data_IF_617226738432
#
_entry.id   IF_617226738432
#
_cell.length_a   1.000
_cell.length_b   1.000
_cell.length_c   1.000
_cell.angle_alpha   90.00
_cell.angle_beta   90.00
_cell.angle_gamma   90.00
#
_symmetry.space_group_name_H-M   'P 1'
#
loop_
_entity.id
_entity.type
_entity.pdbx_description
1 polymer ?
#
# COMPACT_ATOMS: atom_id res chain seq x y z
N UNK A 1 25.03 -62.10 10.69
CA UNK A 1 24.14 -61.35 9.72
C UNK A 1 23.69 -60.05 10.13
N UNK A 2 22.96 -58.88 9.16
CA UNK A 2 23.71 -57.27 9.23
C UNK A 2 21.89 -57.06 9.68
N UNK A 3 22.06 -55.71 10.10
CA UNK A 3 20.89 -55.26 10.86
C UNK A 3 20.68 -53.70 9.87
N UNK A 4 19.93 -53.88 9.10
CA UNK A 4 19.29 -52.76 7.75
C UNK A 4 19.01 -51.12 8.70
N UNK A 5 19.54 -50.15 8.65
CA UNK A 5 19.32 -48.98 9.33
C UNK A 5 18.36 -48.24 8.19
N UNK A 6 17.07 -48.58 7.56
CA UNK A 6 16.14 -47.91 7.07
C UNK A 6 15.53 -47.05 8.11
N UNK A 7 15.53 -45.50 7.55
CA UNK A 7 14.22 -45.09 8.28
C UNK A 7 15.07 -43.65 8.78
N UNK A 8 15.23 -42.66 7.93
CA UNK A 8 15.41 -41.06 7.93
C UNK A 8 15.77 -40.20 6.97
N UNK A 9 14.95 -40.25 6.27
CA UNK A 9 15.01 -39.13 4.95
C UNK A 9 13.58 -38.81 4.40
N UNK A 10 12.75 -38.41 5.05
CA UNK A 10 11.23 -38.14 4.68
C UNK A 10 10.90 -36.64 5.13
N UNK A 11 11.48 -36.30 5.91
CA UNK A 11 11.09 -35.00 6.70
C UNK A 11 11.38 -33.57 6.10
N UNK A 12 12.24 -33.88 5.49
CA UNK A 12 13.20 -32.87 4.63
C UNK A 12 12.34 -31.92 3.51
N UNK A 13 11.81 -32.85 2.75
CA UNK A 13 10.87 -32.43 1.26
C UNK A 13 9.71 -30.96 1.94
N UNK A 14 8.40 -32.01 3.08
CA UNK A 14 7.66 -31.51 3.46
C UNK A 14 7.84 -29.55 4.32
N UNK A 15 9.17 -29.56 5.09
CA UNK A 15 9.70 -28.39 5.99
C UNK A 15 10.07 -27.22 4.31
N UNK A 16 10.59 -28.26 3.46
CA UNK A 16 11.19 -27.36 2.01
C UNK A 16 10.08 -26.60 1.60
N UNK A 17 9.13 -27.23 1.43
CA UNK A 17 7.71 -27.20 0.90
C UNK A 17 6.89 -26.05 1.55
N UNK A 18 6.68 -25.72 2.91
CA UNK A 18 6.53 -25.13 3.89
C UNK A 18 7.33 -23.67 3.45
N UNK A 19 8.52 -23.68 4.04
CA UNK A 19 9.09 -22.71 3.70
C UNK A 19 8.90 -21.56 2.30
N UNK A 20 8.59 -22.74 1.13
CA UNK A 20 8.28 -21.96 -0.18
C UNK A 20 6.90 -21.22 -0.39
N UNK A 21 5.81 -21.97 0.73
CA UNK A 21 4.58 -21.21 0.99
C UNK A 21 4.24 -20.29 1.62
N UNK A 22 4.98 -20.35 2.37
CA UNK A 22 5.73 -19.00 3.41
C UNK A 22 6.14 -17.81 2.56
N UNK A 23 7.44 -17.98 2.45
CA UNK A 23 7.69 -17.06 0.82
C UNK A 23 6.64 -16.93 0.04
N UNK A 24 5.64 -17.35 -0.64
CA UNK A 24 5.19 -16.89 -1.73
C UNK A 24 3.98 -16.27 -1.27
N UNK A 25 3.34 -16.14 0.51
CA UNK A 25 2.19 -15.75 1.09
C UNK A 25 2.80 -14.42 1.41
N UNK A 26 4.14 -14.53 1.35
CA UNK A 26 4.95 -13.07 2.09
C UNK A 26 5.07 -12.26 0.81
N UNK A 27 5.51 -12.67 -0.27
CA UNK A 27 5.26 -12.13 -1.50
C UNK A 27 4.05 -11.15 -1.88
N UNK A 28 3.02 -12.36 -1.76
CA UNK A 28 1.45 -12.00 -2.24
C UNK A 28 1.30 -11.15 -1.06
N UNK A 29 1.17 -11.14 0.46
CA UNK A 29 0.75 -10.28 1.01
C UNK A 29 1.80 -8.86 0.86
N UNK A 30 2.59 -8.91 0.82
CA UNK A 30 3.36 -7.70 0.28
C UNK A 30 2.99 -6.67 -1.00
N UNK A 31 2.28 -8.06 -2.43
CA UNK A 31 1.95 -6.96 -2.95
C UNK A 31 0.56 -6.28 -2.76
N UNK A 32 -0.54 -6.93 -1.92
CA UNK A 32 -1.91 -6.60 -1.48
C UNK A 32 -1.38 -5.60 -0.56
N UNK A 33 -0.55 -5.22 0.24
CA UNK A 33 -0.57 -4.27 1.18
C UNK A 33 -0.17 -2.94 0.37
N UNK A 34 1.05 -3.09 -0.17
CA UNK A 34 1.32 -1.66 -1.52
C UNK A 34 -0.26 -1.31 -2.07
N UNK A 35 -0.98 -2.24 -2.44
CA UNK A 35 -2.09 -2.07 -3.37
C UNK A 35 -2.65 -1.54 -2.73
N UNK A 36 -3.49 -2.02 -1.06
CA UNK A 36 -4.64 -1.35 -0.32
C UNK A 36 -3.96 -0.10 0.18
N UNK A 37 -2.49 0.01 0.73
CA UNK A 37 -2.17 0.99 1.24
C UNK A 37 -2.16 2.21 -0.20
N UNK A 38 -1.69 2.43 -1.02
CA UNK A 38 -2.12 3.09 -2.41
C UNK A 38 -3.62 3.36 -3.00
N UNK A 39 -4.26 2.86 -2.58
CA UNK A 39 -5.88 2.37 -2.72
C UNK A 39 -6.06 3.57 -1.72
N UNK A 40 -5.74 3.47 -0.38
CA UNK A 40 -6.21 4.21 0.82
C UNK A 40 -5.80 5.38 0.65
N UNK A 41 -3.70 5.86 0.29
CA UNK A 41 -3.96 6.95 0.12
C UNK A 41 -4.45 8.11 -1.11
N UNK A 42 -4.32 7.12 -1.91
CA UNK A 42 -5.47 7.95 -2.94
C UNK A 42 -6.51 8.12 -2.88
N UNK A 43 -7.49 7.82 -2.33
CA UNK A 43 -8.63 8.00 -1.55
C UNK A 43 -8.92 9.00 0.00
N UNK A 44 -7.81 9.09 0.39
CA UNK A 44 -7.60 9.78 1.88
C UNK A 44 -7.05 11.03 0.96
N UNK A 45 -6.29 11.21 -0.16
CA UNK A 45 -6.14 12.44 -0.71
C UNK A 45 -7.24 13.62 -1.34
N UNK A 46 -8.09 12.99 -1.32
CA UNK A 46 -9.66 13.19 -1.85
C UNK A 46 -10.02 14.43 -0.28
N UNK A 47 -9.76 13.65 0.79
CA UNK A 47 -10.34 13.99 2.39
C UNK A 47 -9.50 15.18 2.71
N UNK A 48 -8.20 15.14 2.24
CA UNK A 48 -7.46 15.95 2.30
C UNK A 48 -7.62 17.03 1.63
N UNK A 49 -7.79 16.94 0.60
CA UNK A 49 -7.89 18.14 -0.50
C UNK A 49 -9.42 19.23 0.15
N UNK A 50 -10.39 17.92 0.43
CA UNK A 50 -11.50 19.05 1.34
C UNK A 50 -11.03 19.44 2.49
N UNK A 51 -10.42 18.81 3.58
CA UNK A 51 -9.56 19.85 4.31
C UNK A 51 -9.27 21.60 3.88
N UNK A 52 -7.99 21.36 3.24
CA UNK A 52 -7.61 22.44 2.60
C UNK A 52 -8.35 23.50 1.49
N UNK A 53 -9.31 22.69 0.77
CA UNK A 53 -10.23 23.49 0.06
C UNK A 53 -11.07 24.18 1.13
N UNK A 54 -11.69 24.01 2.11
CA UNK A 54 -12.53 23.90 3.66
C UNK A 54 -12.04 24.97 4.55
N UNK A 55 -10.63 24.70 4.84
CA UNK A 55 -9.49 25.85 5.38
C UNK A 55 -9.76 27.01 4.61
N UNK A 56 -9.40 26.90 3.49
CA UNK A 56 -9.11 28.32 2.62
C UNK A 56 -10.48 28.76 1.94
N UNK A 57 -11.52 28.39 2.18
CA UNK A 57 -13.00 28.99 2.34
C UNK A 57 -13.48 29.96 3.21
N UNK A 58 -12.60 29.73 4.64
CA UNK A 58 -13.20 30.28 5.66
C UNK A 58 -13.37 31.72 5.72
N UNK A 59 -12.37 32.33 4.87
CA UNK A 59 -12.07 34.00 4.85
C UNK A 59 -13.11 34.21 3.85
N UNK A 60 -14.18 33.70 2.93
CA UNK A 60 -14.76 33.94 1.86
C UNK A 60 -15.75 34.56 2.34
N UNK A 61 -16.50 35.02 1.66
CA UNK A 61 -17.77 36.23 1.58
C UNK A 61 -18.80 34.59 1.61
N UNK A 62 -20.27 35.21 2.64
CA UNK A 62 -20.75 33.77 2.40
C UNK A 62 -22.04 33.28 1.26
N UNK A 63 -22.27 34.03 -0.08
CA UNK A 63 -22.86 33.51 -0.93
C UNK A 63 -21.50 32.78 -1.84
N UNK A 64 -20.39 33.44 -2.00
CA UNK A 64 -19.53 32.25 -2.48
C UNK A 64 -19.17 31.27 -1.91
N UNK A 65 -18.88 30.90 -0.66
CA UNK A 65 -18.54 30.12 0.10
C UNK A 65 -19.54 29.14 0.67
N UNK A 66 -20.68 29.50 0.49
CA UNK A 66 -22.03 28.28 0.16
C UNK A 66 -22.22 27.43 -1.06
N UNK A 67 -21.39 28.29 -2.09
CA UNK A 67 -21.39 27.67 -3.16
C UNK A 67 -20.09 26.70 -3.69
N UNK A 68 -18.88 27.20 -2.88
CA UNK A 68 -17.77 26.18 -2.85
C UNK A 68 -17.79 24.86 -1.85
N UNK A 69 -19.24 25.13 -0.46
CA UNK A 69 -19.26 24.05 -0.02
C UNK A 69 -20.25 23.02 -0.44
N UNK A 70 -21.24 23.46 -1.59
CA UNK A 70 -21.56 22.62 -2.62
C UNK A 70 -20.88 21.93 -3.13
N UNK A 71 -20.07 22.50 -3.57
CA UNK A 71 -18.89 22.03 -4.98
C UNK A 71 -18.02 21.13 -4.22
N UNK A 72 -17.06 21.50 -3.44
CA UNK A 72 -15.98 20.65 -2.30
C UNK A 72 -17.51 19.35 -2.32
N UNK A 73 -18.44 19.32 -1.95
CA UNK A 73 -19.30 18.02 -1.45
C UNK A 73 -19.32 16.71 -2.66
N UNK A 74 -20.28 17.73 -3.36
CA UNK A 74 -19.81 17.28 -5.29
C UNK A 74 -18.94 16.75 -5.41
N UNK A 75 -17.26 17.12 -5.58
CA UNK A 75 -16.52 16.52 -5.97
C UNK A 75 -15.59 15.45 -4.98
N UNK A 76 -16.24 15.21 -4.00
CA UNK A 76 -16.09 14.23 -2.80
C UNK A 76 -16.70 13.23 -2.55
N UNK A 77 -18.32 13.29 -3.17
CA UNK A 77 -19.07 12.24 -3.19
C UNK A 77 -19.51 11.82 -4.56
N UNK A 78 -18.60 12.45 -5.76
CA UNK A 78 -18.53 12.09 -7.17
C UNK A 78 -18.40 10.90 -7.65
N UNK A 79 -19.03 9.77 -8.52
CA UNK A 79 -19.56 8.77 -8.77
C UNK A 79 -18.13 7.54 -8.95
N UNK A 80 -17.66 8.79 -9.37
CA UNK A 80 -16.09 8.38 -9.74
C UNK A 80 -15.18 7.63 -8.43
N UNK A 81 -15.02 8.84 -7.38
CA UNK A 81 -14.59 8.76 -6.19
C UNK A 81 -15.01 7.43 -5.69
N UNK A 82 -16.42 7.29 -5.56
CA UNK A 82 -17.30 5.99 -4.57
C UNK A 82 -17.21 4.92 -5.32
N UNK A 83 -17.48 4.63 -6.57
CA UNK A 83 -16.82 3.63 -7.23
C UNK A 83 -15.47 3.30 -7.05
N UNK A 84 -14.41 4.22 -7.35
CA UNK A 84 -12.99 3.93 -6.60
C UNK A 84 -13.10 3.30 -4.89
N UNK A 85 -13.79 3.76 -3.64
CA UNK A 85 -13.63 3.54 -2.61
C UNK A 85 -14.82 1.83 -2.64
N UNK A 86 -15.57 1.86 -3.18
CA UNK A 86 -16.46 0.41 -3.53
C UNK A 86 -15.22 -0.64 -4.24
N UNK A 87 -14.43 0.02 -5.38
CA UNK A 87 -13.57 -1.25 -6.02
C UNK A 87 -12.47 -1.83 -4.91
N UNK A 88 -12.09 -0.68 -3.91
CA UNK A 88 -11.47 -0.97 -2.34
C UNK A 88 -11.61 -1.68 -1.85
N UNK A 89 -12.74 -1.77 -1.33
CA UNK A 89 -13.32 -2.92 0.11
C UNK A 89 -14.26 -3.73 -0.92
N UNK A 90 -14.11 -3.83 -2.54
CA UNK A 90 -14.47 -5.55 -2.60
C UNK A 90 -13.46 -6.07 -3.46
N UNK A 91 -12.19 -5.94 -3.15
CA UNK A 91 -11.10 -6.52 -3.75
C UNK A 91 -10.23 -7.65 -2.78
N UNK A 92 -11.49 -8.66 -2.83
CA UNK A 92 -10.81 -10.05 -2.01
C UNK A 92 -10.81 -11.03 -2.73
N UNK A 93 -11.01 -10.60 -4.46
CA UNK A 93 -10.58 -11.67 -5.27
C UNK A 93 -9.05 -12.12 -5.79
N UNK A 94 -8.40 -12.63 -5.90
CA UNK A 94 -7.24 -13.06 -6.51
C UNK A 94 -7.05 -13.01 -8.16
N UNK A 95 -7.36 -11.92 -8.64
CA UNK A 95 -7.31 -11.45 -10.15
C UNK A 95 -6.39 -10.72 -10.41
N UNK A 96 -5.30 -10.79 -11.75
CA UNK A 96 -4.76 -9.83 -12.35
C UNK A 96 -5.35 -8.49 -12.13
N UNK A 97 -4.77 -7.35 -12.23
CA UNK A 97 -4.96 -6.00 -12.37
C UNK A 97 -5.38 -5.88 -13.79
N UNK A 98 -6.78 -6.42 -14.53
CA UNK A 98 -7.11 -5.17 -15.73
C UNK A 98 -7.42 -3.82 -15.89
N UNK A 99 -6.52 -3.35 -16.66
CA UNK A 99 -6.46 -1.84 -15.95
C UNK A 99 -7.47 -0.42 -16.05
N UNK A 100 -7.86 -0.11 -14.87
CA UNK A 100 -8.79 1.52 -15.04
C UNK A 100 -7.77 2.47 -14.14
N UNK A 101 -6.95 2.14 -13.64
CA UNK A 101 -6.20 3.80 -12.69
C UNK A 101 -5.92 4.48 -13.36
N UNK A 102 -5.97 4.94 -14.94
CA UNK A 102 -5.42 5.67 -15.99
C UNK A 102 -6.69 7.01 -15.45
N UNK A 103 -8.07 6.72 -15.46
CA UNK A 103 -9.14 7.45 -15.37
C UNK A 103 -8.69 8.58 -14.59
N UNK A 104 -7.99 8.35 -13.06
CA UNK A 104 -7.71 8.78 -11.45
C UNK A 104 -6.98 9.62 -11.71
N UNK A 105 -5.55 9.30 -12.38
CA UNK A 105 -4.79 9.74 -12.44
C UNK A 105 -5.25 11.04 -13.41
N UNK A 106 -5.65 10.80 -14.61
CA UNK A 106 -6.26 12.26 -15.34
C UNK A 106 -7.13 13.02 -14.64
N UNK A 107 -7.89 12.58 -13.78
CA UNK A 107 -8.93 13.89 -12.69
C UNK A 107 -7.82 14.30 -12.30
N UNK A 108 -6.69 14.10 -11.67
CA UNK A 108 -6.02 14.96 -10.51
C UNK A 108 -4.87 15.50 -11.41
N UNK A 109 -4.40 15.36 -12.97
CA UNK A 109 -3.85 15.71 -13.49
C UNK A 109 -4.75 17.14 -14.02
N UNK A 110 -5.85 16.73 -14.33
CA UNK A 110 -6.71 18.38 -14.67
C UNK A 110 -7.09 19.23 -13.61
N UNK A 111 -6.84 18.50 -13.24
CA UNK A 111 -6.50 19.73 -11.52
C UNK A 111 -5.52 20.51 -11.23
N UNK A 112 -3.97 20.09 -11.79
CA UNK A 112 -2.94 20.55 -12.14
C UNK A 112 -2.76 21.46 -13.06
N UNK A 113 -2.81 20.80 -14.18
CA UNK A 113 -2.53 21.51 -15.54
C UNK A 113 -3.29 22.81 -16.15
N UNK A 114 -4.27 23.40 -15.00
CA UNK A 114 -4.28 24.81 -15.08
C UNK A 114 -4.06 25.93 -14.20
N UNK A 115 -2.73 25.57 -13.93
CA UNK A 115 -1.55 26.61 -13.09
C UNK A 115 -0.68 27.00 -14.06
N UNK A 116 -0.60 26.51 -15.73
CA UNK A 116 0.35 26.88 -16.53
C UNK A 116 1.56 27.88 -16.88
N UNK A 117 1.86 28.64 -15.87
CA UNK A 117 3.41 29.39 -16.44
C UNK A 117 4.47 28.65 -16.86
N UNK A 118 4.89 29.47 -18.00
CA UNK A 118 6.04 28.80 -19.20
C UNK A 118 7.28 29.08 -19.11
N UNK A 119 7.68 28.01 -19.50
CA UNK A 119 9.54 27.79 -19.54
C UNK A 119 10.49 26.33 -19.07
N UNK A 120 11.03 25.73 -19.63
CA UNK A 120 12.02 25.21 -20.89
C UNK A 120 13.53 24.77 -20.03
N UNK A 121 13.65 24.14 -20.15
CA UNK A 121 14.85 23.51 -21.37
C UNK A 121 16.37 24.12 -21.27
N UNK A 122 17.31 22.76 -21.26
CA UNK A 122 17.49 21.77 -21.25
C UNK A 122 18.60 21.30 -20.65
N UNK A 123 19.23 19.60 -20.75
CA UNK A 123 20.06 19.02 -21.86
C UNK A 123 20.85 18.38 -21.53
N UNK A 124 20.93 16.83 -21.84
CA UNK A 124 21.96 16.23 -22.26
C UNK A 124 22.75 15.69 -21.00
N UNK A 125 23.51 14.24 -20.74
CA UNK A 125 23.34 13.08 -21.14
C UNK A 125 24.93 12.61 -21.80
N UNK A 126 25.31 11.23 -21.79
CA UNK A 126 27.34 10.51 -22.10
C UNK A 126 27.77 10.84 -21.41
N UNK A 127 28.97 10.27 -21.24
CA UNK A 127 29.09 8.42 -21.99
C UNK A 127 30.30 7.85 -21.40
N UNK A 128 30.21 6.36 -21.14
CA UNK A 128 31.33 5.93 -21.62
C UNK A 128 33.21 6.02 -20.51
N UNK A 129 33.64 4.70 -20.34
CA UNK A 129 34.86 3.95 -20.78
C UNK A 129 35.29 3.14 -20.46
N UNK A 130 35.78 2.06 -21.71
CA UNK A 130 36.28 0.55 -21.11
C UNK A 130 37.89 0.79 -21.47
N UNK A 131 39.22 0.02 -21.28
CA UNK A 131 39.03 -1.20 -21.40
C UNK A 131 40.41 -2.32 -20.24
N UNK A 132 40.95 -3.32 -20.71
CA UNK A 132 41.16 -4.00 -19.48
C UNK A 132 43.23 -4.09 -20.10
N UNK A 133 44.03 -4.99 -19.30
CA UNK A 133 43.94 -6.38 -19.37
C UNK A 133 45.07 -6.99 -17.72
N UNK A 134 45.07 -7.90 -17.77
CA UNK A 134 46.15 -9.00 -17.43
C UNK A 134 45.92 -8.79 -15.50
N UNK A 135 47.06 -9.94 -15.22
CA UNK A 135 48.11 -11.04 -15.44
C UNK A 135 47.87 -12.11 -14.77
N UNK A 136 48.59 -13.61 -15.10
CA UNK A 136 48.19 -14.82 -14.21
C UNK A 136 49.02 -14.70 -13.13
N UNK A 137 48.76 -15.55 -11.77
CA UNK A 137 49.49 -16.29 -10.98
C UNK A 137 48.67 -17.90 -10.70
N UNK A 138 49.66 -19.12 -10.49
CA UNK A 138 49.18 -20.49 -10.46
C UNK A 138 49.64 -20.82 -8.92
N UNK A 139 49.07 -21.51 -7.79
CA UNK A 139 49.40 -22.21 -7.12
C UNK A 139 48.81 -22.85 -5.65
N UNK A 140 49.01 -24.20 -6.03
CA UNK A 140 49.06 -24.90 -4.38
C UNK A 140 47.24 -25.41 -4.13
N UNK A 141 46.87 -25.88 -4.78
CA UNK A 141 45.59 -26.59 -4.17
C UNK A 141 46.43 -28.04 -3.36
N UNK A 142 45.86 -28.72 -2.53
CA UNK A 142 45.90 -30.02 -1.82
C UNK A 142 46.69 -29.88 -0.10
N UNK A 143 45.95 -29.38 0.74
CA UNK A 143 46.50 -29.73 2.23
C UNK A 143 44.73 -29.46 3.33
N UNK A 144 43.71 -29.99 2.57
CA UNK A 144 43.23 -29.60 3.47
C UNK A 144 41.89 -30.72 3.12
N UNK A 145 42.05 -32.17 3.71
CA UNK A 145 41.30 -32.93 3.03
C UNK A 145 41.22 -34.24 4.44
N UNK A 146 42.33 -34.16 5.59
CA UNK A 146 41.70 -34.66 6.79
C UNK A 146 41.07 -33.86 7.92
N UNK A 147 40.91 -33.14 8.25
CA UNK A 147 40.21 -32.25 9.08
C UNK A 147 38.36 -32.15 8.99
N UNK A 148 38.21 -32.94 8.07
CA UNK A 148 36.68 -32.68 7.49
C UNK A 148 35.20 -33.38 8.16
N UNK A 149 35.61 -34.77 8.93
CA UNK A 149 34.87 -35.84 9.57
C UNK A 149 34.76 -35.69 10.63
N UNK A 150 35.21 -34.49 12.04
CA UNK A 150 35.04 -34.75 13.06
C UNK A 150 33.64 -33.19 13.27
N UNK A 151 33.48 -32.48 12.45
CA UNK A 151 33.00 -30.98 12.71
C UNK A 151 31.18 -31.17 11.90
N UNK A 152 31.02 -32.27 11.48
CA UNK A 152 29.64 -32.10 10.76
C UNK A 152 28.84 -32.54 12.32
N UNK A 153 29.10 -33.27 12.91
CA UNK A 153 28.34 -33.36 14.05
C UNK A 153 27.28 -31.58 14.89
N UNK A 154 28.08 -31.13 15.17
CA UNK A 154 27.44 -29.92 15.77
C UNK A 154 26.85 -29.00 14.90
N UNK A 155 27.37 -29.27 13.55
CA UNK A 155 27.30 -28.24 12.52
C UNK A 155 25.35 -28.30 12.01
N UNK A 156 24.79 -29.82 12.32
CA UNK A 156 23.23 -30.14 12.00
C UNK A 156 22.87 -29.10 13.08
N UNK A 157 22.82 -29.24 14.12
CA UNK A 157 21.99 -28.59 15.41
C UNK A 157 21.68 -26.82 15.41
N UNK A 158 22.64 -26.85 14.76
CA UNK A 158 22.88 -25.18 14.74
C UNK A 158 22.65 -25.19 13.05
N UNK A 159 22.64 -25.48 12.30
CA UNK A 159 21.95 -25.20 11.26
C UNK A 159 20.14 -25.17 11.50
N UNK A 160 19.67 -26.39 12.20
CA UNK A 160 18.33 -26.62 11.83
C UNK A 160 17.97 -25.51 13.04
N UNK A 161 18.51 -25.12 14.04
CA UNK A 161 18.74 -23.76 14.74
C UNK A 161 18.48 -22.23 14.06
N UNK A 162 19.24 -22.13 13.32
CA UNK A 162 18.99 -21.13 11.85
C UNK A 162 18.17 -20.75 10.91
N UNK A 163 17.48 -22.28 10.93
CA UNK A 163 16.42 -22.30 9.43
C UNK A 163 14.95 -22.21 10.99
N UNK A 164 15.03 -22.39 12.01
CA UNK A 164 13.51 -22.53 12.63
C UNK A 164 14.06 -20.46 13.40
N UNK A 165 15.00 -20.07 13.23
CA UNK A 165 14.67 -18.78 13.58
C UNK A 165 14.36 -18.12 12.43
N UNK A 166 15.34 -18.40 11.32
CA UNK A 166 14.42 -17.85 10.19
C UNK A 166 13.01 -17.98 9.63
N UNK A 167 12.51 -19.25 10.15
CA UNK A 167 11.19 -19.84 9.57
C UNK A 167 10.09 -18.88 10.50
N UNK A 168 10.68 -18.39 11.92
CA UNK A 168 9.97 -17.63 13.25
C UNK A 168 9.73 -16.50 13.12
N UNK A 169 10.58 -15.69 11.86
CA UNK A 169 10.60 -14.47 11.67
C UNK A 169 9.60 -14.52 10.28
N UNK A 170 9.87 -14.88 9.29
CA UNK A 170 8.92 -15.12 8.15
C UNK A 170 7.55 -15.08 8.81
N UNK A 171 7.06 -15.78 9.80
CA UNK A 171 5.83 -16.03 10.30
C UNK A 171 5.37 -15.10 11.08
N UNK A 172 6.31 -14.24 11.36
CA UNK A 172 6.15 -12.89 12.15
C UNK A 172 5.35 -11.94 11.41
N UNK A 173 6.64 -11.83 10.33
CA UNK A 173 6.01 -10.67 9.20
C UNK A 173 5.49 -10.79 8.69
N UNK A 174 4.91 -11.89 8.02
CA UNK A 174 3.46 -12.32 7.61
C UNK A 174 2.67 -12.00 8.46
N UNK A 175 2.22 -12.01 9.78
CA UNK A 175 1.29 -11.65 10.89
C UNK A 175 1.48 -10.10 10.76
N UNK A 176 2.79 -9.80 10.97
CA UNK A 176 2.47 -8.00 10.64
C UNK A 176 2.03 -7.05 9.89
N UNK A 177 2.47 -7.89 8.75
CA UNK A 177 1.69 -7.29 7.14
C UNK A 177 -0.09 -7.73 7.43
N UNK A 178 -0.60 -9.22 7.50
CA UNK A 178 -1.72 -9.38 7.85
C UNK A 178 -1.95 -8.16 8.74
N UNK A 179 -2.16 -7.74 9.93
CA UNK A 179 -2.47 -6.64 10.82
C UNK A 179 -2.27 -4.91 10.35
N UNK A 180 -1.35 -4.94 9.63
CA UNK A 180 -1.44 -3.86 9.03
C UNK A 180 -2.51 -3.45 7.86
N UNK A 181 -2.42 -4.44 6.73
CA UNK A 181 -3.52 -5.11 5.62
C UNK A 181 -4.84 -4.46 6.33
N UNK A 182 -4.79 -5.49 7.46
CA UNK A 182 -6.73 -5.44 7.97
C UNK A 182 -6.75 -3.91 8.37
N UNK A 183 -5.51 -3.43 8.85
CA UNK A 183 -5.97 -2.07 9.26
C UNK A 183 -6.23 -0.75 8.41
N UNK A 184 -5.81 -0.88 7.07
CA UNK A 184 -6.16 -0.04 5.84
C UNK A 184 -6.88 -0.64 5.36
N UNK A 185 -7.23 -1.88 5.41
CA UNK A 185 -9.19 -2.21 4.54
C UNK A 185 -10.25 -1.96 5.51
N UNK A 186 -10.01 -1.60 6.98
CA UNK A 186 -10.65 -0.73 8.06
C UNK A 186 -11.42 0.30 8.15
N UNK A 187 -9.47 0.96 7.74
CA UNK A 187 -9.66 2.94 7.34
C UNK A 187 -10.43 2.97 5.65
N UNK A 188 -10.57 2.07 4.80
CA UNK A 188 -11.11 2.31 3.55
C UNK A 188 -12.23 2.14 3.35
N UNK A 189 -12.89 0.41 4.43
CA UNK A 189 -14.43 0.75 4.86
C UNK A 189 -14.93 1.66 5.41
N UNK A 190 -14.16 2.62 6.84
CA UNK A 190 -14.86 3.96 7.29
C UNK A 190 -14.81 4.74 6.22
N UNK A 191 -14.15 5.00 5.56
CA UNK A 191 -14.23 6.25 4.58
C UNK A 191 -15.11 5.84 3.69
N UNK A 192 -15.64 4.44 2.85
CA UNK A 192 -16.71 4.19 2.00
C UNK A 192 -17.69 4.35 3.10
N UNK A 193 -17.78 4.36 4.00
CA UNK A 193 -18.81 4.91 4.83
C UNK A 193 -19.38 6.11 4.96
N UNK A 194 -18.48 6.98 5.28
CA UNK A 194 -18.45 8.51 5.53
C UNK A 194 -18.71 9.08 4.49
N UNK A 195 -18.42 8.52 3.10
CA UNK A 195 -18.60 9.13 1.89
C UNK A 195 -20.09 8.78 1.34
N UNK A 196 -20.54 7.89 1.40
CA UNK A 196 -21.88 7.34 1.76
C UNK A 196 -23.14 7.84 2.13
N UNK A 197 -22.37 8.54 3.47
CA UNK A 197 -23.42 8.91 4.32
C UNK A 197 -22.87 10.28 3.61
N UNK A 198 -22.03 11.01 3.47
CA UNK A 198 -22.36 12.66 2.83
C UNK A 198 -22.91 13.04 1.49
N UNK A 199 -22.98 11.52 1.00
CA UNK A 199 -24.09 11.24 -0.26
C UNK A 199 -25.08 11.67 0.06
N UNK A 200 -26.09 10.80 0.91
CA UNK A 200 -27.38 11.10 1.30
C UNK A 200 -27.47 12.11 2.07
N UNK A 201 -26.62 12.44 3.36
CA UNK A 201 -26.61 13.71 4.18
C UNK A 201 -26.78 15.26 2.96
N UNK A 202 -25.88 15.30 2.02
CA UNK A 202 -26.10 16.41 0.76
C UNK A 202 -27.29 16.39 0.12
N UNK A 203 -28.03 14.89 -0.02
CA UNK A 203 -29.07 14.99 -1.40
C UNK A 203 -30.38 15.55 -0.08
N UNK A 204 -30.57 15.22 0.77
CA UNK A 204 -31.31 15.26 1.56
C UNK A 204 -31.33 16.89 2.54
N UNK A 205 -30.03 17.57 2.32
CA UNK A 205 -30.32 18.99 2.59
C UNK A 205 -30.58 19.67 1.12
N UNK A 206 -31.03 19.06 0.58
CA UNK A 206 -31.71 19.98 -0.82
C UNK A 206 -33.18 20.63 -0.99
N UNK A 207 -33.47 20.02 0.65
CA UNK A 207 -34.95 20.30 0.98
C UNK A 207 -34.97 21.32 2.29
N UNK A 208 -33.86 21.69 2.64
CA UNK A 208 -33.84 22.74 3.42
C UNK A 208 -33.56 24.32 3.32
N UNK A 209 -34.12 24.83 4.09
CA UNK A 209 -34.05 26.80 3.48
C UNK A 209 -32.33 27.16 3.73
N UNK A 210 -32.11 28.10 2.92
CA UNK A 210 -30.42 28.99 2.86
C UNK A 210 -29.59 28.85 4.00
N UNK A 211 -30.25 29.04 5.06
CA UNK A 211 -29.51 29.13 6.32
C UNK A 211 -29.48 27.74 7.19
N UNK A 212 -30.48 27.01 7.31
CA UNK A 212 -30.08 25.32 7.65
C UNK A 212 -29.26 24.73 6.65
N UNK A 213 -29.21 24.85 5.31
CA UNK A 213 -28.51 24.52 4.43
C UNK A 213 -27.26 24.82 4.43
N UNK A 214 -26.77 26.11 4.38
CA UNK A 214 -25.50 26.35 4.93
C UNK A 214 -24.78 26.01 5.99
N UNK A 215 -25.73 25.66 7.08
CA UNK A 215 -25.02 25.30 7.86
C UNK A 215 -24.69 23.89 8.19
N UNK A 216 -25.86 22.91 7.44
CA UNK A 216 -25.80 21.57 7.48
C UNK A 216 -24.63 20.89 6.51
N UNK A 217 -24.64 21.86 5.33
CA UNK A 217 -23.16 21.50 4.51
C UNK A 217 -22.02 21.76 5.09
N UNK A 218 -21.38 22.71 5.73
CA UNK A 218 -20.63 23.25 6.80
C UNK A 218 -20.46 21.90 8.04
N UNK A 219 -21.33 21.68 8.25
CA UNK A 219 -21.17 20.23 9.58
C UNK A 219 -20.73 18.92 8.95
N UNK A 220 -21.42 19.02 7.42
CA UNK A 220 -21.66 17.50 6.95
C UNK A 220 -19.91 17.89 6.29
N UNK A 221 -18.89 18.95 5.95
CA UNK A 221 -17.46 18.79 5.50
C UNK A 221 -16.71 18.34 7.02
N UNK A 222 -16.84 19.40 8.14
CA UNK A 222 -16.11 19.25 9.08
C UNK A 222 -16.53 17.45 9.59
N UNK A 223 -16.97 16.68 9.79
CA UNK A 223 -17.61 15.53 10.04
C UNK A 223 -16.86 14.63 9.15
N UNK A 224 -16.15 14.73 8.03
CA UNK A 224 -15.56 14.01 7.57
C UNK A 224 -14.06 14.19 7.62
N UNK A 225 -13.45 15.49 7.79
CA UNK A 225 -11.97 15.67 8.20
C UNK A 225 -11.80 15.61 9.31
N UNK A 226 -12.80 15.63 10.31
CA UNK A 226 -12.59 15.19 11.94
C UNK A 226 -12.67 14.01 11.72
N UNK A 227 -12.67 13.16 11.06
CA UNK A 227 -12.99 11.55 11.67
C UNK A 227 -10.98 11.08 11.66
N UNK A 228 -10.54 11.45 12.57
CA UNK A 228 -9.18 10.89 13.45
C UNK A 228 -8.82 9.51 13.04
N UNK A 229 -9.78 8.47 13.14
CA UNK A 229 -9.59 6.94 12.48
C UNK A 229 -9.48 7.13 10.88
N UNK A 230 -9.29 8.14 10.02
CA UNK A 230 -9.10 7.95 8.51
C UNK A 230 -8.16 8.73 8.12
N UNK A 231 -7.13 9.34 9.32
CA UNK A 231 -5.66 10.01 9.05
C UNK A 231 -4.59 8.58 9.23
N UNK A 232 -3.60 8.77 8.42
CA UNK A 232 -2.45 8.26 7.83
C UNK A 232 -1.69 7.92 9.52
N UNK A 233 -1.07 7.15 9.63
CA UNK A 233 -0.48 7.15 10.87
C UNK A 233 1.01 7.63 10.47
N UNK A 234 1.77 8.19 9.29
CA UNK A 234 2.93 8.08 8.78
C UNK A 234 2.58 9.72 8.19
N UNK A 235 3.07 10.69 9.55
CA UNK A 235 3.39 12.30 9.15
C UNK A 235 4.18 12.60 10.50
#
# INVERSE_FOLDING_TARGET
MGKDKKGKNQNLSGEFKLKETLQKEDIELTRELHRTDRQYREIYGVVQKLSDTYENCKGHAPPQRYTELKDMIKMTISDNILAAVKQATQSKDPGPPKGKMAGLVLACRQLSDNAGGSLNVDGKASSSTQPQPSRQHSGKVTQLLQSSLTFNRAAGDSSDKILQLHKAELIQDVEQKKKIKDRYETKVLRLHNRLDKLKRDYAESKHLDFFRRYTALREMIKLVIRDEGLKPEDF
#
